data_IF_354891069546
#
_entry.id   IF_354891069546
#
_cell.length_a   1.000
_cell.length_b   1.000
_cell.length_c   1.000
_cell.angle_alpha   90.00
_cell.angle_beta   90.00
_cell.angle_gamma   90.00
#
_symmetry.space_group_name_H-M   'P 1'
#
loop_
_entity.id
_entity.type
_entity.pdbx_description
1 polymer ?
#
# COMPACT_ATOMS: atom_id res chain seq x y z
N UNK A 1 16.64 -15.66 -3.02
CA UNK A 1 17.19 -14.14 -3.70
C UNK A 1 16.07 -12.90 -3.41
N UNK A 2 16.94 -12.61 -2.06
CA UNK A 2 16.16 -10.87 -1.68
C UNK A 2 16.11 -10.31 -2.69
N UNK A 3 15.26 -9.52 -2.82
CA UNK A 3 14.91 -8.35 -3.93
C UNK A 3 14.84 -7.06 -3.10
N UNK A 4 15.84 -6.30 -2.58
CA UNK A 4 16.10 -5.10 -2.20
C UNK A 4 15.94 -4.45 -3.30
N UNK A 5 14.87 -3.65 -3.09
CA UNK A 5 15.34 -2.56 -4.27
C UNK A 5 16.28 -1.15 -4.35
N UNK A 6 16.87 -0.68 -4.71
CA UNK A 6 18.10 0.30 -4.25
C UNK A 6 17.51 1.65 -3.85
N UNK A 7 17.53 2.29 -3.02
CA UNK A 7 17.10 3.51 -2.34
C UNK A 7 16.56 4.30 -3.47
N UNK A 8 17.80 4.85 -4.23
CA UNK A 8 17.34 5.42 -5.83
C UNK A 8 16.54 4.99 -6.47
N UNK A 9 15.78 3.92 -6.49
CA UNK A 9 14.91 3.09 -7.61
C UNK A 9 13.90 4.32 -8.32
N UNK A 10 14.58 4.47 -9.90
CA UNK A 10 13.60 5.23 -10.69
C UNK A 10 13.12 4.35 -11.52
N UNK A 11 12.91 3.14 -11.63
CA UNK A 11 11.93 1.98 -12.11
C UNK A 11 12.94 1.92 -13.42
N UNK A 12 14.11 2.80 -14.01
CA UNK A 12 14.28 2.48 -15.18
C UNK A 12 15.31 1.01 -15.32
N UNK A 13 14.86 0.18 -16.07
CA UNK A 13 15.98 -1.02 -16.43
C UNK A 13 14.78 -1.65 -16.04
N UNK A 14 14.01 -1.96 -15.12
CA UNK A 14 13.29 -3.51 -14.44
C UNK A 14 11.90 -3.56 -15.21
N UNK A 15 11.99 -5.13 -15.44
CA UNK A 15 10.65 -5.63 -16.17
C UNK A 15 9.99 -5.44 -15.10
N UNK A 16 10.02 -6.29 -14.17
CA UNK A 16 9.01 -7.00 -13.17
C UNK A 16 8.60 -5.55 -11.65
N UNK A 17 8.05 -4.98 -11.65
CA UNK A 17 7.60 -3.97 -10.79
C UNK A 17 7.13 -4.44 -9.17
N UNK A 18 7.33 -4.73 -8.07
CA UNK A 18 6.16 -5.04 -7.16
C UNK A 18 5.12 -4.00 -7.22
N UNK A 19 3.91 -5.00 -7.13
CA UNK A 19 2.53 -4.37 -7.24
C UNK A 19 1.55 -4.78 -6.21
N UNK A 20 1.00 -3.62 -5.42
CA UNK A 20 0.27 -3.23 -4.63
C UNK A 20 -1.14 -3.44 -5.42
N UNK A 21 -1.90 -4.62 -4.85
CA UNK A 21 -3.34 -5.36 -5.26
C UNK A 21 -3.92 -5.61 -3.84
N UNK A 22 -3.84 -5.38 -2.97
CA UNK A 22 -4.20 -5.04 -1.42
C UNK A 22 -4.47 -6.50 -1.37
N UNK A 23 -5.41 -7.44 -0.96
CA UNK A 23 -5.27 -8.37 -0.23
C UNK A 23 -5.82 -8.98 1.10
N UNK A 24 -5.96 -10.12 1.58
CA UNK A 24 -6.78 -10.08 3.14
C UNK A 24 -6.58 -9.41 3.74
N UNK A 25 -6.89 -9.25 5.23
CA UNK A 25 -7.00 -8.56 6.42
C UNK A 25 -5.80 -9.18 7.13
N UNK A 26 -4.53 -7.60 7.08
CA UNK A 26 -3.39 -7.36 7.38
C UNK A 26 -3.21 -6.40 7.84
N UNK A 27 -2.47 -5.92 9.04
CA UNK A 27 -2.50 -4.46 9.85
C UNK A 27 -0.91 -4.24 9.16
N UNK A 28 -0.08 -3.30 9.35
CA UNK A 28 1.06 -2.60 9.54
C UNK A 28 1.83 -2.95 8.14
N UNK A 29 1.87 -4.11 7.68
CA UNK A 29 2.96 -4.86 6.85
C UNK A 29 2.36 -5.83 5.81
N UNK A 30 2.65 -6.22 4.88
CA UNK A 30 2.75 -7.70 3.95
C UNK A 30 1.33 -7.59 2.95
N UNK A 31 1.00 -8.22 2.39
CA UNK A 31 0.13 -8.43 1.21
C UNK A 31 1.16 -8.35 0.40
N UNK A 32 2.40 -8.54 -0.17
CA UNK A 32 3.31 -7.67 -1.40
C UNK A 32 3.71 -9.19 -2.01
N UNK A 33 2.50 -9.53 -2.36
CA UNK A 33 2.78 -11.02 -3.76
C UNK A 33 3.05 -11.04 -4.96
N UNK A 34 2.83 -9.63 -5.13
CA UNK A 34 2.47 -9.64 -6.89
C UNK A 34 3.46 -9.06 -7.76
N UNK A 35 4.44 -8.36 -8.72
CA UNK A 35 5.03 -8.10 -9.48
C UNK A 35 3.90 -7.70 -10.79
N UNK A 36 4.25 -6.26 -11.74
CA UNK A 36 3.97 -5.99 -12.94
C UNK A 36 4.83 -5.70 -13.61
N UNK A 37 4.12 -6.55 -15.24
CA UNK A 37 5.24 -5.85 -16.21
C UNK A 37 5.32 -4.43 -16.27
N UNK A 38 6.29 -3.56 -15.98
CA UNK A 38 6.45 -1.92 -16.10
C UNK A 38 7.64 -2.19 -17.28
N UNK A 39 8.12 -2.81 -18.08
CA UNK A 39 9.33 -2.71 -18.74
C UNK A 39 8.83 -1.33 -19.85
N UNK A 40 9.99 -0.88 -20.09
CA UNK A 40 9.45 1.06 -21.02
C UNK A 40 8.73 1.15 -20.40
N UNK A 41 8.22 1.78 -19.10
CA UNK A 41 7.03 2.87 -18.88
C UNK A 41 5.97 2.08 -18.87
N UNK A 42 6.11 0.92 -19.12
CA UNK A 42 5.11 -0.16 -19.04
C UNK A 42 3.83 0.30 -20.24
N UNK A 43 4.82 0.16 -21.21
CA UNK A 43 3.96 -0.23 -22.76
C UNK A 43 3.54 -0.74 -23.01
N UNK A 44 3.58 -2.03 -22.57
CA UNK A 44 2.73 -3.53 -23.13
C UNK A 44 1.04 -3.29 -22.52
N UNK A 45 1.34 -2.62 -21.34
CA UNK A 45 0.07 -2.63 -20.28
C UNK A 45 -0.38 -1.31 -21.52
N UNK A 46 0.00 -0.54 -21.33
CA UNK A 46 -0.57 1.16 -22.29
C UNK A 46 -1.06 0.60 -23.80
N UNK A 47 -0.23 -0.20 -23.97
CA UNK A 47 -0.88 -1.04 -25.61
C UNK A 47 -2.00 -1.58 -25.25
N UNK A 48 -1.89 -2.41 -24.77
CA UNK A 48 -3.24 -3.15 -23.51
C UNK A 48 -4.23 -2.47 -24.14
N UNK A 49 -4.03 -1.68 -22.72
CA UNK A 49 -5.25 -0.98 -22.82
C UNK A 49 -5.46 0.04 -23.75
N UNK A 50 -5.13 0.87 -24.67
CA UNK A 50 -5.56 1.06 -25.81
C UNK A 50 -6.20 0.58 -26.86
N UNK A 51 -5.81 -1.14 -26.88
CA UNK A 51 -6.29 -1.87 -27.49
C UNK A 51 -7.91 -2.77 -27.24
N UNK A 52 -7.66 -2.69 -25.54
CA UNK A 52 -8.90 -2.57 -25.14
C UNK A 52 -9.89 -1.80 -24.97
N UNK A 53 -9.61 -0.22 -25.11
CA UNK A 53 -10.16 1.01 -25.32
C UNK A 53 -10.28 1.22 -26.77
N UNK A 54 -10.67 0.56 -27.84
CA UNK A 54 -11.09 0.89 -28.77
C UNK A 54 -10.27 2.25 -29.62
N UNK A 55 -8.94 1.67 -29.03
CA UNK A 55 -7.88 3.21 -29.73
C UNK A 55 -8.22 4.64 -28.75
N UNK A 56 -8.89 4.33 -27.89
CA UNK A 56 -9.09 5.75 -26.78
C UNK A 56 -7.63 5.75 -26.17
N UNK A 57 -7.23 7.09 -25.88
CA UNK A 57 -5.74 7.15 -24.77
C UNK A 57 -6.13 6.03 -23.31
N UNK A 58 -4.69 5.65 -23.74
CA UNK A 58 -4.79 4.41 -22.19
C UNK A 58 -4.85 4.93 -20.60
N UNK A 59 -4.75 6.41 -20.69
CA UNK A 59 -5.06 7.06 -19.17
C UNK A 59 -5.90 6.80 -18.05
N UNK A 60 -7.38 6.61 -19.31
CA UNK A 60 -8.53 5.98 -18.46
C UNK A 60 -8.49 4.79 -17.55
N UNK A 61 -7.40 4.14 -17.61
CA UNK A 61 -6.94 2.77 -16.71
C UNK A 61 -5.95 2.65 -16.30
N UNK A 62 -4.70 3.48 -16.48
CA UNK A 62 -3.54 3.78 -16.10
C UNK A 62 -3.60 5.06 -15.43
N UNK A 63 -3.82 5.75 -14.42
CA UNK A 63 -3.69 6.89 -13.84
C UNK A 63 -2.79 7.34 -12.13
N UNK A 64 -2.66 8.62 -11.87
CA UNK A 64 -1.64 8.87 -11.13
C UNK A 64 -0.11 8.01 -11.50
N UNK A 65 0.38 8.49 -12.12
CA UNK A 65 1.54 7.98 -12.71
C UNK A 65 2.37 8.41 -11.68
N UNK A 66 2.33 9.91 -11.36
CA UNK A 66 3.29 10.97 -10.37
C UNK A 66 3.42 10.32 -9.08
N UNK A 67 2.26 9.03 -8.48
CA UNK A 67 2.28 8.36 -7.22
C UNK A 67 2.97 6.99 -7.28
N UNK A 68 3.70 6.52 -8.30
CA UNK A 68 4.41 5.41 -8.79
C UNK A 68 5.68 5.45 -7.91
N UNK A 69 6.14 4.44 -7.14
CA UNK A 69 7.11 4.42 -6.33
C UNK A 69 7.51 4.97 -5.15
N UNK A 70 6.44 5.84 -5.07
CA UNK A 70 6.68 6.63 -3.38
C UNK A 70 6.10 5.81 -2.58
N UNK A 71 6.56 6.17 -1.25
CA UNK A 71 6.44 5.45 0.31
C UNK A 71 5.45 6.16 0.35
N UNK A 72 4.22 5.08 1.20
CA UNK A 72 2.90 5.48 2.03
C UNK A 72 2.45 4.93 2.74
N UNK A 73 0.90 4.80 2.78
CA UNK A 73 -0.16 3.69 3.57
C UNK A 73 -0.84 3.22 2.49
N UNK A 74 -1.47 1.78 2.75
CA UNK A 74 -2.14 1.35 1.76
C UNK A 74 -3.20 0.58 2.40
N UNK A 75 -4.42 0.41 1.90
CA UNK A 75 -5.44 -0.64 2.50
C UNK A 75 -6.30 -1.36 1.06
N UNK A 76 -6.96 -2.83 1.36
CA UNK A 76 -7.64 -3.31 0.40
C UNK A 76 -9.19 -2.41 0.05
N UNK A 77 -9.32 -2.39 -0.67
CA UNK A 77 -10.76 -1.85 -1.22
C UNK A 77 -11.61 -2.30 -1.05
N UNK A 78 -11.56 -3.76 -0.87
CA UNK A 78 -12.66 -4.67 -0.28
C UNK A 78 -11.69 -5.25 0.77
N UNK A 79 -12.86 -5.27 1.51
CA UNK A 79 -12.95 -5.85 3.00
C UNK A 79 -14.04 -6.69 4.07
N UNK A 80 -13.51 -7.64 4.24
CA UNK A 80 -14.96 -8.86 4.17
C UNK A 80 -14.91 -8.70 5.87
N UNK A 81 -14.39 -7.85 6.44
CA UNK A 81 -14.28 -7.66 7.95
C UNK A 81 -13.97 -6.20 8.27
N UNK A 82 -12.65 -6.16 9.54
CA UNK A 82 -11.82 -5.07 9.96
C UNK A 82 -11.75 -4.36 8.89
N UNK A 83 -11.73 -3.08 8.62
CA UNK A 83 -10.59 -1.94 7.70
C UNK A 83 -9.16 -2.32 8.53
N UNK A 84 -8.72 -2.24 7.74
CA UNK A 84 -6.87 -1.96 7.82
C UNK A 84 -6.20 -1.45 6.92
N UNK A 85 -5.50 -0.58 7.44
CA UNK A 85 -3.64 -0.39 7.01
C UNK A 85 -2.67 -0.79 7.07
N UNK A 86 -1.72 -1.17 5.94
CA UNK A 86 -0.53 -0.73 6.36
C UNK A 86 0.86 -0.10 5.71
N UNK A 87 2.11 -0.26 5.93
CA UNK A 87 2.78 0.47 5.47
C UNK A 87 2.94 0.10 4.00
N UNK A 88 3.27 0.90 2.68
CA UNK A 88 3.93 0.51 1.50
C UNK A 88 4.90 1.33 1.37
N UNK A 89 6.13 0.32 0.92
CA UNK A 89 7.54 0.43 0.66
C UNK A 89 7.36 1.69 -0.51
N UNK A 90 8.68 2.13 -0.75
CA UNK A 90 9.24 2.96 -1.90
C UNK A 90 9.17 1.60 -3.11
N UNK A 91 9.12 2.18 -4.34
CA UNK A 91 9.22 1.31 -5.35
C UNK A 91 7.77 0.35 -5.64
N UNK A 92 6.59 0.52 -5.15
CA UNK A 92 5.56 -0.02 -5.34
C UNK A 92 4.83 0.88 -6.58
N UNK A 93 4.09 -0.10 -7.75
CA UNK A 93 2.55 0.57 -8.36
C UNK A 93 1.83 0.28 -7.76
N UNK A 94 0.63 0.71 -7.91
CA UNK A 94 -0.90 0.70 -7.00
C UNK A 94 -1.53 -0.04 -8.06
N UNK A 95 -2.19 -0.57 -7.74
CA UNK A 95 -3.92 -1.23 -8.12
C UNK A 95 -4.99 -0.58 -7.91
N UNK A 96 -5.84 -0.76 -8.39
CA UNK A 96 -7.50 0.15 -7.83
C UNK A 96 -8.12 -0.62 -6.66
N UNK A 97 -7.44 -2.15 -6.14
CA UNK A 97 -8.09 -2.94 -5.46
C UNK A 97 -7.07 -2.44 -4.16
N UNK A 98 -5.96 -1.89 -4.25
CA UNK A 98 -4.63 -1.66 -3.20
C UNK A 98 -4.46 -0.18 -3.36
N UNK A 99 -5.39 0.36 -2.85
CA UNK A 99 -5.61 2.13 -2.64
C UNK A 99 -4.54 2.51 -1.79
N UNK A 100 -3.96 3.38 -1.68
CA UNK A 100 -3.07 4.28 -1.08
C UNK A 100 -3.03 5.65 -0.68
N UNK A 101 -2.24 6.47 0.32
CA UNK A 101 -2.14 7.94 0.63
C UNK A 101 -1.02 7.72 0.63
N UNK A 102 -0.63 9.15 0.45
CA UNK A 102 0.75 9.14 0.01
C UNK A 102 1.42 10.69 0.74
N UNK A 103 0.99 10.67 2.28
CA UNK A 103 1.36 11.96 3.44
C UNK A 103 2.51 12.30 2.97
N UNK A 104 2.15 13.69 2.63
CA UNK A 104 3.46 15.20 3.28
C UNK A 104 4.51 15.00 4.62
N UNK A 105 5.27 15.46 4.69
CA UNK A 105 5.76 16.01 5.84
C UNK A 105 6.20 14.77 6.94
N UNK A 106 6.04 13.22 6.29
CA UNK A 106 6.31 12.24 7.68
C UNK A 106 5.57 11.56 8.08
N UNK A 107 4.27 11.67 7.70
CA UNK A 107 3.07 11.80 8.34
C UNK A 107 2.60 10.15 8.27
N UNK A 108 3.49 9.57 7.69
CA UNK A 108 2.93 7.91 7.45
C UNK A 108 2.69 7.17 8.58
N UNK A 109 3.33 7.27 9.37
CA UNK A 109 3.37 6.55 10.54
C UNK A 109 2.34 7.12 11.79
N UNK A 110 2.20 8.41 11.85
CA UNK A 110 1.19 8.64 12.74
C UNK A 110 0.34 8.43 12.19
N UNK A 111 -0.70 8.69 10.88
CA UNK A 111 -1.43 8.26 10.05
C UNK A 111 -1.40 6.55 9.69
N UNK A 112 -0.74 6.16 9.52
CA UNK A 112 -1.02 4.35 10.11
C UNK A 112 -1.67 3.77 11.61
N UNK A 113 -0.98 4.65 12.39
CA UNK A 113 -1.24 4.50 13.47
C UNK A 113 -2.82 4.62 13.54
N UNK A 114 -3.19 6.16 13.28
CA UNK A 114 -4.41 6.18 13.79
C UNK A 114 -5.80 5.97 12.60
N UNK A 115 -5.30 5.23 11.51
CA UNK A 115 -6.02 4.37 10.61
C UNK A 115 -6.61 2.84 11.23
N UNK A 116 -5.68 2.50 12.07
CA UNK A 116 -5.63 1.41 13.05
C UNK A 116 -6.23 1.05 14.00
N UNK A 117 -7.35 2.35 14.24
CA UNK A 117 -7.96 2.39 15.62
C UNK A 117 -8.96 1.59 15.55
N UNK A 118 -9.59 1.65 16.57
CA UNK A 118 -10.78 0.74 16.63
C UNK A 118 -12.17 2.25 16.10
N UNK A 119 -11.46 2.94 16.71
CA UNK A 119 -12.24 4.84 17.09
C UNK A 119 -12.57 5.10 15.07
N UNK A 120 -11.38 5.08 14.13
CA UNK A 120 -11.74 5.03 12.93
C UNK A 120 -12.28 3.80 12.22
N UNK A 121 -12.15 2.75 12.64
CA UNK A 121 -13.33 1.45 12.02
C UNK A 121 -14.12 1.82 12.66
N UNK A 122 -14.71 2.32 13.90
CA UNK A 122 -16.37 2.53 13.91
C UNK A 122 -16.82 3.63 13.24
N UNK A 123 -15.93 5.15 13.04
CA UNK A 123 -16.36 6.01 11.95
C UNK A 123 -16.38 5.71 10.60
N UNK A 124 -15.80 4.72 9.92
CA UNK A 124 -15.35 4.42 8.47
C UNK A 124 -16.90 3.13 8.51
N UNK A 125 -17.48 2.54 9.25
CA UNK A 125 -18.57 1.51 9.16
C UNK A 125 -20.03 2.60 9.58
N UNK A 126 -19.83 3.85 10.18
CA UNK A 126 -20.98 4.39 9.81
C UNK A 126 -21.06 5.70 8.70
N UNK A 127 -20.01 5.74 8.08
CA UNK A 127 -19.94 6.50 7.08
C UNK A 127 -19.60 5.62 5.75
N UNK A 128 -19.49 4.46 5.83
CA UNK A 128 -19.87 3.25 4.67
C UNK A 128 -20.39 2.01 5.13
N UNK A 129 -21.67 1.59 5.65
CA UNK A 129 -21.77 0.34 6.05
C UNK A 129 -21.71 -1.28 5.03
N UNK A 130 -21.17 -0.80 3.68
CA UNK A 130 -20.48 -1.49 2.43
C UNK A 130 -19.58 -2.08 3.09
N UNK A 131 -18.72 -3.07 2.26
CA UNK A 131 -17.32 -3.90 2.00
C UNK A 131 -16.40 -3.29 1.21
N UNK A 132 -17.04 -2.04 0.82
CA UNK A 132 -15.74 -1.31 -0.31
C UNK A 132 -15.49 -0.41 0.25
N UNK A 133 -14.37 0.22 0.73
CA UNK A 133 -13.88 1.22 1.10
C UNK A 133 -12.95 2.26 0.22
N UNK A 134 -13.71 3.04 -0.41
CA UNK A 134 -13.39 3.82 -0.90
C UNK A 134 -12.16 5.35 -0.66
N UNK A 135 -11.19 5.64 -1.38
CA UNK A 135 -11.02 6.81 -0.81
C UNK A 135 -11.37 7.74 -0.49
N UNK A 136 -12.54 8.23 -0.69
CA UNK A 136 -13.22 9.34 -0.33
C UNK A 136 -13.91 9.00 1.05
N UNK A 137 -14.11 7.49 1.28
CA UNK A 137 -14.11 7.51 2.69
C UNK A 137 -13.37 7.58 3.77
N UNK A 138 -12.14 7.17 3.28
CA UNK A 138 -10.91 7.48 4.37
C UNK A 138 -10.54 8.87 4.06
N UNK A 139 -11.07 9.94 3.33
CA UNK A 139 -10.54 11.01 3.18
C UNK A 139 -11.63 12.21 4.16
N UNK A 140 -12.93 11.57 4.62
CA UNK A 140 -13.75 12.19 5.59
C UNK A 140 -13.52 11.59 6.86
N UNK A 141 -12.32 11.00 7.19
CA UNK A 141 -12.57 10.35 8.47
C UNK A 141 -12.19 11.41 9.50
N UNK A 142 -12.07 12.53 9.91
CA UNK A 142 -12.06 13.57 11.01
C UNK A 142 -10.38 12.99 11.53
N UNK A 143 -9.26 14.12 11.54
CA UNK A 143 -7.75 14.05 11.62
C UNK A 143 -7.79 15.03 12.82
N UNK A 144 -7.05 14.16 13.97
CA UNK A 144 -6.25 15.43 15.19
C UNK A 144 -5.17 15.31 15.03
N UNK A 145 -3.89 16.47 14.92
CA UNK A 145 -2.75 15.65 14.78
C UNK A 145 -2.14 16.53 16.91
N UNK A 146 -1.74 15.54 17.74
CA UNK A 146 -1.18 15.69 19.13
C UNK A 146 0.41 15.81 18.22
N UNK A 147 0.56 17.38 18.51
CA UNK A 147 2.26 17.50 18.37
C UNK A 147 2.96 16.98 19.83
N UNK A 148 2.45 17.28 20.63
CA UNK A 148 2.91 16.30 21.55
C UNK A 148 3.32 14.98 21.99
N UNK A 149 2.58 14.11 21.04
CA UNK A 149 2.43 12.30 21.16
C UNK A 149 2.75 11.96 20.23
N UNK A 150 3.05 12.83 19.08
CA UNK A 150 3.58 12.30 17.34
C UNK A 150 4.73 11.10 17.83
N UNK A 151 5.98 11.89 18.59
CA UNK A 151 7.33 10.83 18.82
C UNK A 151 6.25 9.57 19.63
N UNK A 152 6.11 9.65 20.02
CA UNK A 152 5.46 8.27 21.00
C UNK A 152 4.92 7.31 20.29
N UNK A 153 3.80 7.84 19.43
CA UNK A 153 2.53 7.54 18.16
C UNK A 153 3.49 6.78 17.33
N UNK A 154 4.32 7.55 16.58
CA UNK A 154 5.45 7.20 15.78
C UNK A 154 6.41 5.89 16.25
N UNK A 155 6.68 6.27 17.14
CA UNK A 155 8.00 4.95 17.77
C UNK A 155 7.39 3.63 17.99
N UNK A 156 5.81 3.61 18.75
CA UNK A 156 4.99 3.13 18.63
C UNK A 156 4.64 1.80 17.42
N UNK A 157 4.15 3.08 15.98
CA UNK A 157 3.80 2.50 15.15
C UNK A 157 4.91 1.57 14.39
N UNK A 158 6.11 2.10 14.11
CA UNK A 158 7.18 2.01 13.87
C UNK A 158 7.48 0.36 14.41
N UNK A 159 7.85 0.28 15.83
CA UNK A 159 7.58 -1.06 16.30
C UNK A 159 6.67 -2.13 15.91
N UNK A 160 5.50 -1.85 15.74
CA UNK A 160 4.30 -2.30 15.29
C UNK A 160 4.69 -2.59 13.94
N UNK A 161 5.29 -1.98 13.14
CA UNK A 161 5.10 -2.24 11.58
C UNK A 161 6.24 -3.29 11.19
N UNK A 162 7.36 -2.92 12.02
CA UNK A 162 8.78 -3.70 12.13
C UNK A 162 7.94 -5.30 12.45
N UNK A 163 7.52 -5.62 13.48
CA UNK A 163 7.20 -6.45 14.01
C UNK A 163 6.28 -7.74 12.69
N UNK A 164 5.50 -6.95 12.24
CA UNK A 164 4.56 -7.10 11.09
C UNK A 164 5.65 -7.73 10.15
N UNK A 165 6.54 -6.92 9.55
CA UNK A 165 7.59 -7.32 8.82
C UNK A 165 8.14 -8.12 9.06
N UNK A 166 8.73 -8.55 10.38
CA UNK A 166 9.29 -9.88 10.67
C UNK A 166 8.15 -10.80 10.66
N UNK A 167 6.94 -11.17 10.87
CA UNK A 167 6.32 -11.62 10.61
C UNK A 167 6.08 -11.82 9.28
N UNK A 168 5.80 -11.34 8.34
CA UNK A 168 5.49 -11.31 7.13
C UNK A 168 6.78 -11.99 6.62
N UNK A 169 8.00 -11.42 6.70
CA UNK A 169 9.19 -12.14 6.08
C UNK A 169 9.50 -13.62 6.82
N UNK A 170 8.98 -13.69 7.51
CA UNK A 170 8.51 -16.04 8.42
C UNK A 170 8.54 -16.53 7.09
N UNK A 171 7.58 -15.74 6.34
CA UNK A 171 6.74 -17.10 5.43
C UNK A 171 7.76 -16.88 3.81
N UNK A 172 7.29 -17.94 3.12
CA UNK A 172 8.40 -18.09 1.80
C UNK A 172 8.03 -17.53 0.61
N UNK A 173 6.21 -16.80 1.03
CA UNK A 173 5.54 -15.92 -0.02
C UNK A 173 6.74 -14.72 0.03
N UNK A 174 6.68 -14.03 1.40
CA UNK A 174 7.81 -13.07 1.15
C UNK A 174 9.46 -12.77 0.38
N UNK A 175 9.78 -11.59 -0.31
CA UNK A 175 10.78 -11.48 -1.11
C UNK A 175 12.15 -11.38 -0.04
N UNK A 176 11.97 -11.07 0.70
CA UNK A 176 12.69 -11.19 2.08
C UNK A 176 12.81 -12.23 2.99
N UNK A 177 12.33 -12.79 2.34
CA UNK A 177 12.39 -14.68 2.98
C UNK A 177 13.70 -15.30 3.27
N UNK A 178 14.21 -15.50 4.39
CA UNK A 178 15.57 -16.09 4.75
C UNK A 178 16.07 -17.61 5.05
N UNK A 179 14.74 -17.72 6.23
CA UNK A 179 14.62 -18.87 6.86
C UNK A 179 13.50 -19.01 7.44
N UNK A 180 12.61 -19.73 7.90
CA UNK A 180 11.80 -20.01 8.69
C UNK A 180 12.06 -20.18 10.36
N UNK A 181 11.83 -19.24 11.24
CA UNK A 181 12.31 -19.01 12.38
C UNK A 181 11.70 -20.51 13.53
N UNK A 182 11.13 -20.85 13.01
CA UNK A 182 11.15 -22.54 13.67
C UNK A 182 12.00 -23.86 13.58
N UNK A 183 12.75 -23.60 12.19
CA UNK A 183 13.85 -24.07 11.80
C UNK A 183 14.74 -23.94 12.06
#
# INVERSE_FOLDING_TARGET
IGFSLPLDYDGIGFKWIPYNKGGEFRRWYGNYNYVVNWKNDGLEIKEYAVKRNRGKHWSRYIQNLDCIYKEGITWSIITSGIFSMRYLPQGFICDYAGCAIFPEHKMNSYLLGLFNTKIVEFILKMLNPTVNCQPGNVGNVPFILSQNKREEIDKRVNNSTACSKKDWDAFETSWDFKRNPLV
#
